data_IF_081894197854
#
_entry.id   IF_081894197854
#
_cell.length_a   1.000
_cell.length_b   1.000
_cell.length_c   1.000
_cell.angle_alpha   90.00
_cell.angle_beta   90.00
_cell.angle_gamma   90.00
#
_symmetry.space_group_name_H-M   'P 1'
#
loop_
_entity.id
_entity.type
_entity.pdbx_description
1 polymer ?
#
# COMPACT_ATOMS: atom_id res chain seq x y z
N UNK A 1 -15.22 -5.19 12.95
CA UNK A 1 -16.04 -4.10 12.19
C UNK A 1 -17.42 -3.90 12.84
N UNK A 2 -17.67 -2.84 13.26
CA UNK A 2 -19.14 -2.73 13.10
C UNK A 2 -20.01 -3.18 11.74
N UNK A 3 -21.12 -3.63 12.21
CA UNK A 3 -21.49 -4.35 10.90
C UNK A 3 -22.55 -3.23 9.65
N UNK A 4 -21.97 -2.22 10.13
CA UNK A 4 -22.98 -0.91 9.36
C UNK A 4 -21.81 -0.36 8.53
N UNK A 5 -20.69 -0.56 8.01
CA UNK A 5 -19.52 0.40 7.66
C UNK A 5 -19.33 0.01 6.12
N UNK A 6 -19.86 -0.47 5.79
CA UNK A 6 -19.83 -1.07 4.23
C UNK A 6 -20.87 -0.20 3.03
N UNK A 7 -21.35 0.83 3.64
CA UNK A 7 -22.06 1.62 2.63
C UNK A 7 -20.39 2.91 2.28
N UNK A 8 -20.08 2.87 3.13
CA UNK A 8 -18.97 3.96 2.61
C UNK A 8 -17.59 3.58 2.17
N UNK A 9 -17.37 1.82 2.04
CA UNK A 9 -16.57 1.32 1.26
C UNK A 9 -16.29 1.52 0.09
N UNK A 10 -17.78 2.14 -1.13
CA UNK A 10 -17.12 2.26 -2.42
C UNK A 10 -16.35 2.87 -2.70
N UNK A 11 -16.79 4.46 -1.70
CA UNK A 11 -16.27 6.08 -2.00
C UNK A 11 -14.70 5.44 -1.14
N UNK A 12 -14.80 5.30 -0.02
CA UNK A 12 -13.25 4.77 0.39
C UNK A 12 -12.47 3.95 -0.98
N UNK A 13 -12.57 2.88 -1.32
CA UNK A 13 -12.07 2.05 -2.35
C UNK A 13 -12.00 3.25 -3.43
N UNK A 14 -12.68 3.92 -3.94
CA UNK A 14 -13.03 5.06 -4.71
C UNK A 14 -11.83 6.39 -4.63
N UNK A 15 -11.76 6.55 -3.29
CA UNK A 15 -10.72 7.88 -3.07
C UNK A 15 -9.41 6.98 -3.01
N UNK A 16 -8.98 5.75 -2.47
CA UNK A 16 -8.02 5.01 -2.42
C UNK A 16 -7.55 4.69 -3.60
N UNK A 17 -7.91 4.19 -4.42
CA UNK A 17 -7.73 4.12 -6.21
C UNK A 17 -7.14 5.69 -6.83
N UNK A 18 -8.28 6.55 -6.98
CA UNK A 18 -8.14 8.26 -7.62
C UNK A 18 -6.17 8.13 -6.93
N UNK A 19 -5.71 8.01 -5.98
CA UNK A 19 -4.64 8.68 -4.84
C UNK A 19 -3.47 8.05 -5.58
N UNK A 20 -3.87 6.71 -5.29
CA UNK A 20 -2.45 5.29 -5.59
C UNK A 20 -2.11 5.97 -7.33
N UNK A 21 -3.26 6.05 -8.08
CA UNK A 21 -3.25 6.18 -9.45
C UNK A 21 -2.57 7.44 -9.59
N UNK A 22 -3.11 8.50 -9.61
CA UNK A 22 -2.11 10.01 -9.55
C UNK A 22 -0.75 9.64 -8.98
N UNK A 23 -0.31 9.22 -7.66
CA UNK A 23 0.94 8.78 -7.42
C UNK A 23 2.08 7.95 -8.13
N UNK A 24 1.73 7.02 -8.66
CA UNK A 24 1.72 5.69 -9.71
C UNK A 24 2.08 6.40 -11.28
N UNK A 25 1.51 7.33 -11.33
CA UNK A 25 1.51 8.15 -12.63
C UNK A 25 2.40 8.95 -12.83
N UNK A 26 2.71 9.58 -11.55
CA UNK A 26 3.78 10.73 -11.16
C UNK A 26 5.16 10.13 -11.51
N UNK A 27 5.25 8.57 -11.27
CA UNK A 27 6.37 7.85 -11.45
C UNK A 27 6.44 7.03 -12.17
N UNK A 28 5.38 7.20 -13.26
CA UNK A 28 5.23 6.33 -14.60
C UNK A 28 5.44 4.76 -14.46
N UNK A 29 4.71 4.44 -13.51
CA UNK A 29 4.96 3.25 -12.77
C UNK A 29 3.06 2.68 -12.43
N UNK A 30 2.74 1.46 -12.25
CA UNK A 30 1.20 1.21 -12.30
C UNK A 30 1.44 1.49 -10.64
N UNK A 31 0.01 1.39 -9.81
CA UNK A 31 -0.11 1.30 -9.03
C UNK A 31 0.35 0.05 -8.03
N UNK A 32 -0.10 -0.92 -8.44
CA UNK A 32 0.48 -2.28 -8.74
C UNK A 32 2.08 -1.77 -8.10
N UNK A 33 2.90 -1.91 -9.38
CA UNK A 33 4.32 -1.49 -9.41
C UNK A 33 4.45 -0.72 -7.94
N UNK A 34 4.18 0.55 -8.07
CA UNK A 34 4.37 1.23 -6.79
C UNK A 34 4.23 0.83 -5.44
N UNK A 35 3.00 -0.29 -5.19
CA UNK A 35 2.80 -0.81 -3.80
C UNK A 35 3.83 -2.26 -3.50
N UNK A 36 4.17 -2.87 -4.47
CA UNK A 36 5.21 -3.62 -4.58
C UNK A 36 6.83 -3.15 -4.11
N UNK A 37 7.11 -1.98 -5.04
CA UNK A 37 8.37 -1.35 -4.52
C UNK A 37 8.74 -0.48 -3.27
N UNK A 38 7.25 -0.28 -2.62
CA UNK A 38 7.28 0.24 -1.58
C UNK A 38 7.37 -0.64 -0.24
N UNK A 39 6.75 -1.76 -0.27
CA UNK A 39 6.72 -3.25 0.49
C UNK A 39 8.47 -3.50 0.50
N UNK A 40 8.82 -3.36 -0.54
CA UNK A 40 9.67 -4.40 -0.59
C UNK A 40 11.12 -3.51 -0.89
N UNK A 41 10.88 -1.84 0.05
CA UNK A 41 11.56 -0.93 0.28
C UNK A 41 12.14 -1.51 1.39
N UNK A 42 10.87 -2.28 2.35
CA UNK A 42 11.39 -1.90 3.69
C UNK A 42 12.38 -3.68 4.40
N UNK A 43 13.34 -3.15 4.70
CA UNK A 43 14.07 -4.12 5.10
C UNK A 43 14.23 -5.50 6.02
N UNK A 44 12.82 -5.31 7.11
CA UNK A 44 11.90 -5.99 7.71
C UNK A 44 11.27 -7.72 6.69
N UNK A 45 11.49 -6.88 5.64
CA UNK A 45 10.43 -7.80 4.66
C UNK A 45 11.23 -8.16 3.58
N UNK A 46 11.02 -9.44 3.92
CA UNK A 46 12.08 -10.81 3.08
C UNK A 46 11.65 -11.00 1.66
N UNK A 47 10.06 -11.35 1.52
CA UNK A 47 9.59 -11.12 -0.04
C UNK A 47 7.98 -10.64 0.20
N UNK A 48 7.47 -11.00 -0.87
CA UNK A 48 5.70 -10.27 -0.98
C UNK A 48 5.60 -11.19 -2.01
N UNK A 49 4.13 -11.37 -2.16
CA UNK A 49 3.51 -12.67 -2.18
C UNK A 49 2.07 -11.55 -3.07
N UNK A 50 2.02 -12.12 -4.36
CA UNK A 50 1.42 -11.16 -5.38
C UNK A 50 0.00 -12.09 -6.11
N UNK A 51 -0.90 -11.66 -5.82
CA UNK A 51 -2.00 -12.32 -6.14
C UNK A 51 -2.85 -12.24 -7.47
N UNK A 52 -1.49 -12.36 -8.26
CA UNK A 52 -2.40 -12.49 -10.06
C UNK A 52 -3.45 -13.09 -10.33
N UNK A 53 -4.28 -12.43 -11.38
CA UNK A 53 -5.63 -12.98 -11.67
C UNK A 53 -5.23 -13.38 -13.12
N UNK A 54 -4.19 -12.57 -13.66
CA UNK A 54 -4.42 -12.78 -15.02
C UNK A 54 -2.85 -11.93 -15.42
N UNK A 55 -2.22 -12.77 -16.61
CA UNK A 55 -0.72 -12.62 -16.88
C UNK A 55 -0.55 -11.03 -17.21
N UNK A 56 -1.77 -10.38 -17.93
CA UNK A 56 -0.89 -9.10 -17.88
C UNK A 56 -0.68 -8.47 -16.46
N UNK A 57 -1.08 -8.95 -15.77
CA UNK A 57 -0.51 -8.25 -14.04
C UNK A 57 0.95 -9.11 -13.79
N UNK A 58 1.15 -10.48 -13.71
CA UNK A 58 2.30 -10.90 -13.98
C UNK A 58 3.24 -9.49 -15.23
N UNK A 59 2.75 -9.49 -16.34
CA UNK A 59 4.03 -8.84 -17.12
C UNK A 59 4.24 -7.33 -15.93
N UNK A 60 2.93 -6.40 -15.68
CA UNK A 60 3.06 -5.18 -15.11
C UNK A 60 4.08 -5.17 -13.85
N UNK A 61 4.20 -6.74 -13.17
CA UNK A 61 4.80 -6.78 -11.92
C UNK A 61 6.65 -7.22 -12.27
N UNK A 62 6.78 -7.21 -13.38
CA UNK A 62 8.37 -7.59 -13.57
C UNK A 62 9.13 -6.16 -13.88
N UNK A 63 8.31 -5.08 -14.25
CA UNK A 63 8.97 -3.61 -14.06
C UNK A 63 8.90 -3.36 -13.04
N UNK A 64 8.73 -4.09 -11.90
CA UNK A 64 9.08 -3.48 -9.90
C UNK A 64 9.77 -2.64 -10.24
N UNK A 65 10.93 -3.01 -10.91
CA UNK A 65 12.55 -2.60 -9.93
C UNK A 65 12.91 -1.17 -10.36
N UNK A 66 11.84 -0.35 -11.08
CA UNK A 66 11.92 1.27 -11.39
C UNK A 66 11.65 1.69 -10.52
N UNK A 67 10.65 2.32 -10.11
CA UNK A 67 10.43 3.19 -9.00
C UNK A 67 11.29 2.84 -7.50
N UNK A 68 12.08 3.89 -7.55
CA UNK A 68 12.64 4.02 -5.49
C UNK A 68 12.03 4.74 -5.05
N UNK A 69 10.97 4.07 -3.68
CA UNK A 69 9.88 5.55 -3.28
C UNK A 69 10.87 6.19 -2.01
N UNK A 70 10.45 7.26 -1.93
CA UNK A 70 11.26 7.79 -1.36
C UNK A 70 10.26 8.63 0.04
N UNK A 71 11.05 9.73 0.47
CA UNK A 71 10.48 10.45 2.07
C UNK A 71 9.37 10.79 1.52
N UNK A 72 9.11 11.11 -0.03
CA UNK A 72 7.50 11.66 -0.19
C UNK A 72 6.37 10.93 -0.01
N UNK A 73 6.55 9.32 -0.59
CA UNK A 73 5.68 8.27 -0.91
C UNK A 73 5.08 7.82 0.50
N UNK A 74 6.73 7.75 1.51
CA UNK A 74 6.12 7.18 2.30
C UNK A 74 5.38 8.32 3.46
N UNK A 75 5.43 9.67 3.40
CA UNK A 75 4.50 10.31 3.79
C UNK A 75 3.12 10.39 3.19
N UNK A 76 2.73 10.24 1.93
CA UNK A 76 1.66 9.89 1.44
C UNK A 76 1.39 8.88 1.58
N UNK A 77 1.49 7.50 1.89
CA UNK A 77 0.84 6.32 2.29
C UNK A 77 0.41 6.08 3.61
N UNK A 78 1.42 7.11 4.66
CA UNK A 78 1.15 7.26 5.98
C UNK A 78 0.03 8.12 6.45
N UNK A 79 -0.63 9.31 5.27
CA UNK A 79 -1.73 10.04 5.10
C UNK A 79 -2.77 9.18 4.62
N UNK A 80 -3.06 7.92 4.10
CA UNK A 80 -4.32 6.98 3.76
C UNK A 80 -4.10 6.09 4.13
N UNK A 81 -2.61 5.68 5.42
CA UNK A 81 -3.55 4.55 6.60
C UNK A 81 -2.11 4.97 7.42
N UNK A 82 -2.55 5.45 8.70
CA UNK A 82 -1.66 5.54 9.97
C UNK A 82 -0.48 4.46 10.06
N UNK A 83 0.57 5.05 10.65
CA UNK A 83 1.21 3.85 10.84
C UNK A 83 0.49 2.64 11.85
N UNK A 84 1.15 1.26 12.23
CA UNK A 84 0.19 0.82 13.32
C UNK A 84 -1.38 0.41 13.22
N UNK A 85 -1.61 0.85 12.40
CA UNK A 85 -3.14 0.71 11.90
C UNK A 85 -3.62 -0.64 11.49
N UNK A 86 -4.42 -1.37 11.97
CA UNK A 86 -4.90 -2.68 11.61
C UNK A 86 -6.26 -2.18 10.50
N UNK A 87 -6.77 -3.32 9.45
CA UNK A 87 -7.38 -3.13 8.85
C UNK A 87 -8.91 -2.53 9.13
N UNK A 88 -9.02 -2.82 10.93
CA UNK A 88 -10.17 -2.50 11.60
C UNK A 88 -9.68 -0.96 12.13
N UNK A 89 -10.18 -0.27 11.99
CA UNK A 89 -10.38 1.40 12.32
C UNK A 89 -10.21 1.19 14.00
N UNK A 90 -9.09 1.92 14.34
CA UNK A 90 -8.89 2.28 15.52
C UNK A 90 -8.43 1.51 16.31
N UNK A 91 -7.98 0.36 15.93
CA UNK A 91 -7.20 -0.68 17.07
C UNK A 91 -6.11 -0.85 16.57
N UNK A 92 -5.27 -0.84 18.11
CA UNK A 92 -3.94 -1.24 17.55
C UNK A 92 -3.68 -2.20 19.25
N UNK A 93 -3.01 -3.32 18.82
CA UNK A 93 -3.13 -3.97 19.95
C UNK A 93 -1.82 -3.91 20.98
N UNK A 94 -2.18 -3.63 22.60
CA UNK A 94 -0.98 -3.29 23.13
C UNK A 94 -0.06 -4.20 23.64
N UNK A 95 -0.53 -5.46 23.47
CA UNK A 95 0.85 -6.45 23.13
C UNK A 95 1.45 -6.68 22.67
N UNK A 96 1.24 -5.65 21.37
CA UNK A 96 2.06 -5.73 20.07
C UNK A 96 2.41 -4.54 19.43
N UNK A 97 3.08 -3.44 20.15
CA UNK A 97 3.83 -2.01 19.58
C UNK A 97 4.02 -2.06 18.27
N UNK A 98 3.65 -0.90 17.96
CA UNK A 98 4.37 -0.41 16.54
C UNK A 98 5.74 -0.12 16.36
N UNK A 99 6.61 -0.92 16.01
CA UNK A 99 8.10 -0.95 15.67
C UNK A 99 8.09 0.04 14.88
N UNK A 100 7.75 0.38 13.76
CA UNK A 100 7.83 1.18 12.57
C UNK A 100 8.77 0.13 11.47
N UNK A 101 9.09 1.35 10.42
CA UNK A 101 9.65 0.55 9.16
C UNK A 101 11.45 0.89 9.85
N UNK A 102 12.60 -0.02 9.56
CA UNK A 102 13.68 0.69 9.58
C UNK A 102 13.90 0.83 8.30
N UNK A 103 14.40 2.62 8.74
CA UNK A 103 14.76 3.61 7.24
C UNK A 103 16.28 3.65 7.13
#
# INVERSE_FOLDING_TARGET
MPRDNLADLPAFIAVARERSFTRAAGRCATSVAFALAWVMKNRIVGSTIAGLRTDAHRDSDIDMLTPEPGPDDERFVDSLVPPGHASTHGYTDPGYPVEGRKV
#
